data_IF_728069837437
#
_entry.id   IF_728069837437
#
_cell.length_a   1.000
_cell.length_b   1.000
_cell.length_c   1.000
_cell.angle_alpha   90.00
_cell.angle_beta   90.00
_cell.angle_gamma   90.00
#
_symmetry.space_group_name_H-M   'P 1'
#
loop_
_entity.id
_entity.type
_entity.pdbx_description
1 polymer ?
#
# COMPACT_ATOMS: atom_id res chain seq x y z
N UNK A 1 18.28 40.58 -0.08
CA UNK A 1 17.64 39.64 0.00
C UNK A 1 17.30 39.87 -1.44
N UNK A 2 15.80 40.01 -1.64
CA UNK A 2 15.16 40.39 -2.63
C UNK A 2 15.47 40.58 -3.99
N UNK A 3 16.41 41.56 -4.57
CA UNK A 3 17.39 41.63 -5.09
C UNK A 3 18.26 40.74 -5.72
N UNK A 4 18.67 39.87 -5.01
CA UNK A 4 19.44 39.18 -4.99
C UNK A 4 19.34 37.43 -5.54
N UNK A 5 17.62 37.73 -5.21
CA UNK A 5 16.89 36.20 -5.65
C UNK A 5 16.55 36.55 -7.38
N UNK A 6 16.57 37.84 -7.48
CA UNK A 6 15.83 38.72 -9.03
C UNK A 6 17.18 38.50 -9.87
N UNK A 7 18.16 38.19 -9.50
CA UNK A 7 20.00 38.19 -10.22
C UNK A 7 20.16 36.87 -10.67
N UNK A 8 20.07 35.98 -9.13
CA UNK A 8 20.38 34.87 -9.17
C UNK A 8 19.28 33.41 -9.69
N UNK A 9 18.16 33.68 -9.61
CA UNK A 9 17.10 33.16 -10.09
C UNK A 9 17.09 31.57 -10.22
N UNK A 10 16.96 31.20 -8.18
CA UNK A 10 17.19 30.00 -8.01
C UNK A 10 15.81 28.82 -8.50
N UNK A 11 14.91 29.52 -8.37
CA UNK A 11 13.08 29.42 -8.96
C UNK A 11 12.92 30.42 -9.77
N UNK A 12 11.81 29.97 -10.07
CA UNK A 12 10.92 30.97 -11.22
C UNK A 12 9.19 30.79 -11.30
N UNK A 13 8.47 31.56 -11.36
CA UNK A 13 6.78 31.57 -11.11
C UNK A 13 6.66 30.05 -11.91
N UNK A 14 6.07 29.48 -10.85
CA UNK A 14 5.16 28.19 -11.37
C UNK A 14 6.22 26.87 -11.17
N UNK A 15 7.63 27.25 -10.49
CA UNK A 15 8.55 26.02 -10.28
C UNK A 15 7.86 25.48 -8.60
N UNK A 16 7.96 24.21 -8.87
CA UNK A 16 7.16 23.19 -7.82
C UNK A 16 9.12 23.61 -6.73
N UNK A 17 8.94 24.16 -5.55
CA UNK A 17 9.74 24.29 -4.37
C UNK A 17 9.62 23.65 -3.24
N UNK A 18 10.28 23.60 -2.35
CA UNK A 18 10.18 22.81 -1.28
C UNK A 18 11.52 23.81 -0.36
N UNK A 19 11.01 24.76 0.86
CA UNK A 19 11.94 25.25 1.50
C UNK A 19 11.06 25.26 2.89
N UNK A 20 12.26 25.29 4.39
CA UNK A 20 11.50 25.28 5.56
C UNK A 20 10.02 24.70 6.27
N UNK A 21 9.91 23.29 5.61
CA UNK A 21 8.86 22.55 5.67
C UNK A 21 7.94 22.70 4.47
N UNK A 22 7.85 23.98 4.04
CA UNK A 22 6.83 24.57 2.80
C UNK A 22 6.82 24.08 1.91
N UNK A 23 6.15 23.35 0.88
CA UNK A 23 6.13 22.17 -0.19
C UNK A 23 4.90 22.47 -1.15
N UNK A 24 5.13 23.06 -2.21
CA UNK A 24 4.29 23.77 -3.07
C UNK A 24 4.88 24.24 -4.60
N UNK A 25 3.63 25.33 -5.29
CA UNK A 25 4.27 25.95 -6.51
C UNK A 25 4.34 27.11 -6.58
N UNK A 26 5.47 28.25 -6.73
CA UNK A 26 5.83 29.60 -6.25
C UNK A 26 4.65 30.07 -6.80
N UNK A 27 3.61 31.16 -6.63
CA UNK A 27 2.40 31.63 -7.49
C UNK A 27 3.32 33.44 -7.61
N UNK A 28 4.08 33.83 -6.74
CA UNK A 28 4.64 34.91 -6.70
C UNK A 28 5.82 35.12 -6.10
N UNK A 29 6.84 36.09 -6.57
CA UNK A 29 8.07 36.71 -6.65
C UNK A 29 8.17 38.22 -5.77
N UNK A 30 7.77 38.52 -4.66
CA UNK A 30 8.20 39.55 -4.30
C UNK A 30 9.03 40.28 -4.24
N UNK A 31 9.78 41.50 -3.92
CA UNK A 31 10.89 41.87 -3.22
C UNK A 31 10.99 41.71 -1.50
N UNK A 32 10.25 41.11 -0.95
CA UNK A 32 10.54 41.03 0.66
C UNK A 32 9.88 39.07 0.94
N UNK A 33 9.16 38.67 0.00
CA UNK A 33 8.27 37.55 0.51
C UNK A 33 8.09 37.10 -0.81
N UNK A 34 8.01 35.29 -0.81
CA UNK A 34 7.73 34.67 -2.07
C UNK A 34 6.37 33.83 -1.78
N UNK A 35 5.43 33.64 -2.74
CA UNK A 35 4.36 33.32 -2.02
C UNK A 35 4.29 31.90 -2.93
N UNK A 36 3.82 30.87 -1.70
CA UNK A 36 3.86 29.28 -2.39
C UNK A 36 2.44 28.86 -1.86
N UNK A 37 1.94 28.66 -3.10
CA UNK A 37 0.97 27.30 -2.80
C UNK A 37 1.21 26.37 -2.88
N UNK A 38 1.05 25.32 -1.63
CA UNK A 38 0.74 24.20 -1.32
C UNK A 38 -0.51 22.99 -2.01
N UNK A 39 0.25 21.65 -2.05
CA UNK A 39 -0.61 21.20 -2.71
C UNK A 39 -1.97 20.60 -1.71
N UNK A 40 -2.09 21.10 -0.50
CA UNK A 40 -3.14 20.95 0.08
C UNK A 40 -4.11 22.49 -0.04
N UNK A 41 -3.86 23.27 -1.22
CA UNK A 41 -4.77 24.36 -1.18
C UNK A 41 -4.11 25.67 -0.56
N UNK A 42 -3.49 25.64 0.21
CA UNK A 42 -2.79 26.61 1.60
C UNK A 42 -1.83 27.83 0.90
N UNK A 43 -1.94 28.94 1.17
CA UNK A 43 -0.69 29.80 0.60
C UNK A 43 -0.16 30.24 1.88
N UNK A 44 1.33 30.04 1.30
CA UNK A 44 2.56 30.34 2.09
C UNK A 44 3.00 31.36 1.70
N UNK A 45 2.93 32.39 2.60
CA UNK A 45 3.68 33.52 2.50
C UNK A 45 5.73 33.32 2.92
N UNK A 46 6.48 33.07 2.31
CA UNK A 46 7.93 33.04 3.04
C UNK A 46 8.61 34.23 3.21
N UNK A 47 9.50 35.16 4.05
CA UNK A 47 10.16 35.92 3.81
C UNK A 47 11.29 35.19 2.70
N UNK A 48 11.89 36.30 2.12
CA UNK A 48 13.14 36.12 1.13
C UNK A 48 14.47 35.61 1.73
N UNK A 49 14.45 36.61 2.57
CA UNK A 49 15.42 36.25 3.96
C UNK A 49 15.75 35.01 4.16
N UNK A 50 14.66 34.29 4.43
CA UNK A 50 14.64 32.94 4.91
C UNK A 50 15.23 31.62 3.52
N UNK A 51 14.39 32.58 2.75
CA UNK A 51 14.45 31.34 1.23
C UNK A 51 16.40 31.42 0.58
N UNK A 52 16.86 32.76 1.30
CA UNK A 52 18.29 32.85 0.86
C UNK A 52 19.11 32.15 1.76
N UNK A 53 19.00 32.13 2.93
CA UNK A 53 19.76 31.82 4.00
C UNK A 53 19.45 29.82 4.26
N UNK A 54 18.83 29.20 3.92
CA UNK A 54 18.34 27.91 4.11
C UNK A 54 18.77 27.20 2.63
N UNK A 55 18.23 25.89 2.68
CA UNK A 55 17.97 25.06 1.95
C UNK A 55 16.89 25.26 1.15
N UNK A 56 16.82 25.54 -0.73
CA UNK A 56 15.83 25.40 -1.34
C UNK A 56 16.27 23.92 -2.08
N UNK A 57 15.38 23.61 -2.05
CA UNK A 57 15.14 22.20 -2.95
C UNK A 57 14.53 22.75 -4.50
N UNK A 58 14.25 22.29 -5.25
CA UNK A 58 13.52 23.08 -6.75
C UNK A 58 13.66 21.76 -7.63
N UNK A 59 12.65 21.44 -7.55
CA UNK A 59 11.87 20.02 -8.26
C UNK A 59 11.82 20.01 -9.79
N UNK A 60 11.30 21.88 -10.06
CA UNK A 60 11.05 21.82 -11.55
C UNK A 60 12.04 21.98 -12.63
N UNK A 61 13.43 22.24 -12.09
CA UNK A 61 14.04 23.10 -12.81
C UNK A 61 15.32 22.14 -13.92
N UNK A 62 15.12 21.45 -13.56
CA UNK A 62 15.80 19.39 -14.18
C UNK A 62 15.07 19.14 -15.23
N UNK A 63 13.85 19.33 -15.13
CA UNK A 63 13.00 18.99 -16.34
C UNK A 63 12.44 17.19 -15.99
N UNK A 64 13.26 16.88 -15.59
CA UNK A 64 12.94 15.27 -14.75
C UNK A 64 12.98 14.78 -13.48
N UNK A 65 12.54 13.83 -12.82
CA UNK A 65 12.12 13.35 -11.36
C UNK A 65 12.15 12.22 -11.21
N UNK A 66 13.05 11.55 -10.41
CA UNK A 66 13.30 10.25 -10.34
C UNK A 66 12.27 9.83 -9.12
N UNK A 67 11.59 8.55 -9.64
CA UNK A 67 10.53 7.78 -8.39
C UNK A 67 11.44 6.64 -8.07
N UNK A 68 10.71 6.29 -6.87
CA UNK A 68 11.62 5.39 -6.30
C UNK A 68 10.41 4.79 -5.26
N UNK A 69 10.06 3.23 -5.83
CA UNK A 69 9.12 2.97 -5.26
C UNK A 69 9.87 1.04 -4.09
N UNK A 70 9.60 0.77 -3.08
CA UNK A 70 10.00 -0.57 -2.85
C UNK A 70 8.71 -1.33 -2.78
N UNK A 71 8.98 -2.54 -2.74
CA UNK A 71 8.06 -3.89 -3.01
C UNK A 71 9.31 -4.33 -2.44
N UNK A 72 8.50 -5.70 -1.92
CA UNK A 72 9.11 -6.75 -0.72
C UNK A 72 8.39 -8.21 -1.46
N UNK A 73 9.60 -8.98 -1.82
CA UNK A 73 9.00 -10.41 -2.29
C UNK A 73 9.59 -11.85 -1.47
N UNK A 74 8.69 -12.24 -1.51
CA UNK A 74 9.34 -13.99 -0.54
C UNK A 74 10.52 -14.31 -0.74
N UNK A 75 10.73 -14.63 0.42
CA UNK A 75 12.59 -15.22 -0.04
C UNK A 75 12.53 -16.50 -0.35
N UNK A 76 11.45 -17.29 -1.07
CA UNK A 76 11.29 -18.11 -1.84
C UNK A 76 11.61 -17.46 -3.57
N UNK A 77 11.65 -16.76 -3.70
CA UNK A 77 11.51 -16.40 -5.02
C UNK A 77 12.99 -15.89 -5.69
N UNK A 78 13.27 -15.59 -6.82
CA UNK A 78 14.26 -15.43 -7.34
C UNK A 78 14.60 -13.67 -7.19
N UNK A 79 15.07 -12.85 -6.99
CA UNK A 79 14.97 -11.57 -6.75
C UNK A 79 15.80 -11.18 -8.01
N UNK A 80 16.70 -11.77 -8.63
CA UNK A 80 17.18 -11.15 -10.23
C UNK A 80 16.38 -11.43 -10.93
N UNK A 81 15.06 -12.45 -10.87
CA UNK A 81 14.06 -13.02 -11.78
C UNK A 81 13.12 -11.81 -12.06
N UNK A 82 12.84 -11.26 -10.86
CA UNK A 82 12.11 -10.37 -10.45
C UNK A 82 12.26 -9.29 -11.12
N UNK A 83 13.65 -8.83 -10.52
CA UNK A 83 14.23 -7.27 -10.89
C UNK A 83 14.41 -7.03 -12.52
N UNK A 84 14.76 -8.44 -13.20
CA UNK A 84 14.66 -8.23 -14.53
C UNK A 84 12.89 -7.72 -15.23
N UNK A 85 12.18 -8.50 -14.65
CA UNK A 85 10.74 -8.49 -15.13
C UNK A 85 10.29 -7.16 -15.10
N UNK A 86 10.23 -6.58 -13.33
CA UNK A 86 9.83 -5.45 -13.11
C UNK A 86 10.64 -4.45 -13.74
N UNK A 87 12.31 -4.45 -14.13
CA UNK A 87 12.73 -3.16 -15.24
C UNK A 87 12.16 -3.22 -16.57
N UNK A 88 11.61 -4.45 -17.49
CA UNK A 88 11.08 -4.55 -18.09
C UNK A 88 9.67 -4.00 -18.73
N UNK A 89 9.01 -4.35 -17.62
CA UNK A 89 7.27 -3.83 -17.62
C UNK A 89 7.01 -2.51 -17.30
N UNK A 90 8.55 -2.00 -16.38
CA UNK A 90 8.60 -0.59 -16.08
C UNK A 90 8.70 0.32 -17.24
N UNK A 91 9.46 -0.34 -17.87
CA UNK A 91 10.12 0.94 -19.33
C UNK A 91 8.97 0.36 -20.75
N UNK A 92 7.94 -0.21 -20.24
CA UNK A 92 6.98 -0.28 -21.16
C UNK A 92 5.77 0.88 -20.83
N UNK A 93 5.72 1.36 -19.82
CA UNK A 93 5.09 2.79 -19.68
C UNK A 93 5.57 3.84 -20.15
N UNK A 94 4.17 4.78 -20.86
CA UNK A 94 4.65 5.91 -21.85
C UNK A 94 5.15 6.80 -20.93
N UNK A 95 5.06 7.34 -19.69
CA UNK A 95 5.52 8.11 -18.45
C UNK A 95 6.85 7.70 -17.82
N UNK A 96 7.57 6.71 -18.72
CA UNK A 96 8.58 6.61 -18.24
C UNK A 96 9.54 7.17 -19.57
N UNK A 97 10.17 8.19 -19.10
CA UNK A 97 11.74 8.54 -19.70
C UNK A 97 12.90 8.14 -19.26
N UNK A 98 13.91 8.00 -20.13
CA UNK A 98 15.36 7.62 -19.51
C UNK A 98 15.06 6.14 -19.31
N UNK A 99 14.92 5.27 -19.91
CA UNK A 99 14.51 3.88 -19.82
C UNK A 99 15.51 2.97 -19.98
N UNK A 100 17.02 3.24 -20.11
CA UNK A 100 17.72 3.32 -20.21
C UNK A 100 18.48 3.83 -18.19
N UNK A 101 18.00 4.34 -17.48
CA UNK A 101 18.14 4.52 -16.06
C UNK A 101 17.59 3.74 -14.97
N UNK A 102 16.66 3.11 -16.36
CA UNK A 102 15.18 2.54 -15.12
C UNK A 102 16.23 1.32 -14.80
N UNK A 103 16.18 0.90 -13.37
CA UNK A 103 16.72 -0.12 -12.16
C UNK A 103 15.85 -0.68 -11.31
N UNK A 104 15.51 -2.21 -11.17
CA UNK A 104 15.77 -2.47 -9.82
C UNK A 104 16.52 -3.11 -9.11
N UNK A 105 16.91 -2.58 -7.62
CA UNK A 105 17.69 -3.32 -6.99
C UNK A 105 17.39 -3.54 -5.73
N UNK A 106 17.87 -5.07 -5.39
CA UNK A 106 17.72 -5.63 -3.93
C UNK A 106 18.20 -4.42 -2.99
N UNK A 107 17.29 -4.05 -2.24
CA UNK A 107 17.98 -3.23 -1.43
C UNK A 107 18.60 -3.76 0.46
N UNK A 108 17.30 -4.87 0.39
CA UNK A 108 17.76 -5.18 1.91
C UNK A 108 17.35 -6.45 2.51
N UNK A 109 17.61 -7.68 3.21
CA UNK A 109 16.50 -8.35 3.71
C UNK A 109 15.68 -7.79 4.65
N UNK A 110 14.43 -7.73 4.53
CA UNK A 110 13.36 -7.71 5.86
C UNK A 110 13.09 -8.57 6.68
N UNK A 111 12.33 -8.56 7.25
CA UNK A 111 11.58 -9.37 8.79
C UNK A 111 11.27 -10.87 7.71
N UNK A 112 9.97 -10.40 6.56
CA UNK A 112 9.51 -11.32 5.91
C UNK A 112 9.64 -11.63 4.42
N UNK A 113 10.31 -10.57 4.05
CA UNK A 113 11.05 -10.37 2.84
C UNK A 113 12.22 -10.15 2.02
N UNK A 114 12.39 -10.31 0.59
CA UNK A 114 13.35 -9.37 0.60
C UNK A 114 12.72 -7.96 -0.32
N UNK A 115 13.70 -7.09 0.52
CA UNK A 115 13.38 -5.69 -0.27
C UNK A 115 14.06 -5.48 -1.54
N UNK A 116 12.87 -5.10 -2.83
CA UNK A 116 13.70 -4.98 -3.76
C UNK A 116 12.93 -2.73 -3.86
N UNK A 117 14.02 -2.22 -5.12
CA UNK A 117 13.93 -0.95 -4.69
C UNK A 117 13.49 -0.56 -6.52
N UNK A 118 12.81 -0.23 -7.13
CA UNK A 118 12.57 0.18 -8.32
C UNK A 118 12.72 1.84 -8.64
N UNK A 119 13.41 1.65 -9.49
CA UNK A 119 14.00 3.44 -10.13
C UNK A 119 13.53 3.50 -11.26
N UNK A 120 12.73 4.98 -11.23
CA UNK A 120 12.48 5.29 -12.94
C UNK A 120 12.69 6.42 -13.00
N UNK A 121 12.69 7.11 -13.73
CA UNK A 121 12.50 8.66 -14.56
C UNK A 121 11.39 9.01 -15.17
N UNK A 122 10.70 10.28 -14.82
CA UNK A 122 9.79 11.02 -15.34
C UNK A 122 10.04 12.39 -15.90
N UNK A 123 8.90 12.75 -16.61
CA UNK A 123 9.03 14.23 -16.73
C UNK A 123 8.22 15.07 -15.86
N UNK A 124 8.77 15.97 -15.37
CA UNK A 124 8.80 16.82 -14.60
C UNK A 124 9.11 18.43 -14.24
N UNK A 125 7.93 19.32 -14.40
CA UNK A 125 5.79 19.57 -14.10
C UNK A 125 6.16 18.23 -15.74
N UNK A 126 5.19 17.33 -15.60
CA UNK A 126 4.78 16.77 -16.95
C UNK A 126 3.31 16.65 -16.88
N UNK A 127 2.84 16.14 -17.89
CA UNK A 127 1.37 15.73 -18.09
C UNK A 127 0.74 14.79 -17.27
N UNK A 128 1.62 13.47 -16.71
CA UNK A 128 1.10 12.18 -15.61
C UNK A 128 1.25 12.96 -14.87
N UNK A 129 2.36 13.43 -13.93
CA UNK A 129 2.58 14.40 -12.34
C UNK A 129 3.21 13.08 -11.76
N UNK A 130 3.50 13.63 -10.50
CA UNK A 130 4.40 12.83 -9.91
C UNK A 130 3.92 11.69 -8.97
N UNK A 131 2.48 11.96 -8.71
CA UNK A 131 1.48 11.28 -7.80
C UNK A 131 0.59 9.90 -8.41
N UNK A 132 0.41 10.70 -10.22
CA UNK A 132 -0.11 9.65 -10.81
C UNK A 132 1.02 8.84 -11.79
N UNK A 133 1.74 9.07 -12.22
CA UNK A 133 2.75 7.88 -12.51
C UNK A 133 3.09 6.88 -11.31
N UNK A 134 3.16 7.56 -9.86
CA UNK A 134 3.87 6.61 -9.03
C UNK A 134 2.62 5.40 -8.97
N UNK A 135 1.48 6.35 -8.78
CA UNK A 135 0.09 5.07 -8.43
C UNK A 135 -0.13 4.23 -9.82
N UNK A 136 -0.19 3.91 -10.61
CA UNK A 136 0.11 3.63 -12.08
C UNK A 136 1.19 2.69 -11.97
N UNK A 137 2.64 2.90 -11.17
CA UNK A 137 3.73 2.34 -11.07
C UNK A 137 3.73 1.19 -10.13
N UNK A 138 2.67 1.27 -9.32
CA UNK A 138 2.69 0.46 -8.12
C UNK A 138 1.68 -0.49 -8.61
N UNK A 139 0.68 -0.05 -9.14
CA UNK A 139 -0.70 -1.17 -10.04
C UNK A 139 0.00 -2.33 -10.49
N UNK A 140 1.02 -1.30 -11.71
CA UNK A 140 1.77 -2.37 -12.52
C UNK A 140 1.95 -3.40 -11.99
N UNK A 141 3.16 -2.73 -10.97
CA UNK A 141 4.42 -3.97 -10.29
C UNK A 141 3.61 -4.86 -9.46
N UNK A 142 2.67 -4.28 -8.63
CA UNK A 142 1.90 -5.59 -8.31
C UNK A 142 1.06 -6.63 -9.14
N UNK A 143 0.57 -6.00 -10.23
CA UNK A 143 0.00 -6.73 -11.33
C UNK A 143 1.10 -7.78 -11.83
N UNK A 144 2.16 -7.28 -12.26
CA UNK A 144 3.19 -8.05 -12.71
C UNK A 144 3.45 -8.96 -12.00
N UNK A 145 3.61 -8.76 -11.08
CA UNK A 145 4.86 -9.75 -9.97
C UNK A 145 3.22 -11.20 -9.47
N UNK A 146 1.94 -10.71 -9.54
CA UNK A 146 1.15 -11.30 -9.38
C UNK A 146 0.70 -12.61 -10.62
N UNK A 147 1.27 -12.11 -11.82
CA UNK A 147 0.54 -12.51 -13.23
C UNK A 147 1.71 -13.50 -13.17
N UNK A 148 3.60 -13.46 -12.90
CA UNK A 148 4.37 -13.85 -12.57
C UNK A 148 4.83 -14.95 -11.34
N UNK A 149 3.59 -15.18 -10.85
CA UNK A 149 3.55 -16.14 -9.76
C UNK A 149 4.82 -15.85 -8.18
N UNK A 150 4.72 -14.30 -8.31
CA UNK A 150 5.59 -13.70 -7.09
C UNK A 150 4.91 -13.34 -5.85
N UNK A 151 5.62 -13.86 -4.97
CA UNK A 151 4.44 -13.72 -3.57
C UNK A 151 4.96 -11.70 -2.79
N UNK A 152 3.93 -11.15 -2.93
CA UNK A 152 4.11 -10.16 -1.60
C UNK A 152 3.78 -10.96 -0.53
N UNK A 153 4.88 -10.87 0.76
CA UNK A 153 4.65 -12.26 1.73
C UNK A 153 3.80 -10.71 2.78
N UNK A 154 2.51 -11.38 3.76
CA UNK A 154 2.45 -11.20 4.66
C UNK A 154 2.97 -11.42 5.62
N UNK A 155 3.16 -10.62 6.79
CA UNK A 155 4.20 -10.93 8.38
C UNK A 155 4.17 -12.59 8.83
N UNK A 156 5.34 -12.71 8.56
CA UNK A 156 5.32 -14.18 8.89
C UNK A 156 6.12 -14.49 10.30
N UNK A 157 5.16 -15.18 10.78
CA UNK A 157 5.98 -15.45 12.30
C UNK A 157 5.65 -17.35 12.48
N UNK A 158 7.48 -17.84 12.62
CA UNK A 158 7.47 -19.08 13.03
C UNK A 158 6.80 -19.40 14.63
N UNK A 159 6.11 -20.67 14.71
CA UNK A 159 5.67 -20.78 16.17
C UNK A 159 6.58 -21.99 16.54
N UNK A 160 7.44 -22.16 17.40
CA UNK A 160 7.95 -23.43 17.42
C UNK A 160 7.71 -23.94 19.45
N UNK A 161 6.90 -24.99 18.23
CA UNK A 161 5.91 -25.83 19.66
C UNK A 161 7.03 -26.55 20.82
N UNK A 162 8.35 -26.82 20.26
CA UNK A 162 9.69 -27.45 20.52
C UNK A 162 10.30 -27.09 21.19
N UNK A 163 10.38 -26.10 21.48
CA UNK A 163 11.62 -25.11 22.15
C UNK A 163 11.40 -25.14 24.05
N UNK A 164 12.14 -26.01 24.16
CA UNK A 164 12.68 -26.04 26.18
C UNK A 164 11.60 -26.71 26.66
N UNK A 165 11.34 -27.34 25.91
CA UNK A 165 9.85 -28.13 26.90
C UNK A 165 8.68 -28.25 26.67
N UNK A 166 8.21 -27.63 25.43
CA UNK A 166 7.03 -27.24 24.64
C UNK A 166 6.97 -28.92 24.02
N UNK A 167 5.62 -28.92 23.75
CA UNK A 167 5.14 -30.70 22.95
C UNK A 167 5.18 -30.01 21.51
N UNK A 168 5.35 -31.21 20.76
CA UNK A 168 5.71 -30.62 19.58
C UNK A 168 3.89 -30.97 19.01
N UNK A 169 3.51 -29.85 17.94
CA UNK A 169 2.57 -29.32 17.47
C UNK A 169 1.85 -30.76 17.03
N UNK A 170 2.39 -32.14 16.35
CA UNK A 170 2.05 -33.66 16.04
C UNK A 170 1.68 -34.29 17.29
N UNK A 171 2.38 -33.92 18.18
CA UNK A 171 2.24 -34.77 19.50
C UNK A 171 0.82 -33.97 20.30
N UNK A 172 0.38 -32.91 20.23
CA UNK A 172 -0.55 -32.05 20.61
C UNK A 172 -1.78 -32.51 20.20
N UNK A 173 -1.47 -32.80 18.84
CA UNK A 173 -2.76 -33.14 17.37
C UNK A 173 -3.22 -34.66 17.76
N UNK A 174 -1.91 -35.32 18.11
CA UNK A 174 -2.39 -36.85 18.13
C UNK A 174 -3.18 -37.11 19.48
N UNK A 175 -2.59 -36.29 20.70
CA UNK A 175 -3.47 -36.34 21.97
C UNK A 175 -4.57 -36.12 21.71
N UNK A 176 -5.21 -35.03 20.74
CA UNK A 176 -6.69 -34.87 20.42
C UNK A 176 -7.66 -35.90 20.11
N UNK A 177 -7.16 -36.74 19.28
CA UNK A 177 -7.58 -37.74 18.31
C UNK A 177 -8.04 -38.51 19.59
N UNK A 178 -6.61 -39.07 20.21
CA UNK A 178 -6.96 -40.17 21.53
C UNK A 178 -8.04 -40.00 22.71
N UNK A 179 -8.30 -38.68 22.66
CA UNK A 179 -8.96 -38.11 23.83
C UNK A 179 -10.77 -37.86 23.35
N UNK A 180 -10.48 -37.74 21.92
CA UNK A 180 -11.76 -37.62 21.50
C UNK A 180 -12.59 -38.84 21.39
N UNK A 181 -11.71 -40.19 21.62
CA UNK A 181 -12.33 -41.75 21.02
C UNK A 181 -12.47 -42.21 22.13
N UNK A 182 -12.13 -41.67 23.54
CA UNK A 182 -12.54 -42.09 25.05
C UNK A 182 -13.83 -42.00 25.11
N UNK A 183 -14.19 -41.26 24.50
CA UNK A 183 -15.65 -40.53 25.04
C UNK A 183 -17.16 -41.38 24.26
N UNK A 184 -16.62 -41.56 23.30
CA UNK A 184 -18.00 -42.62 22.33
C UNK A 184 -17.51 -43.92 22.71
N UNK A 185 -17.26 -44.25 23.22
CA UNK A 185 -17.02 -46.01 23.91
C UNK A 185 -17.77 -46.26 25.08
N UNK A 186 -18.06 -44.71 26.31
CA UNK A 186 -18.71 -45.25 27.23
C UNK A 186 -20.19 -44.54 27.21
N UNK A 187 -20.96 -44.19 26.48
CA UNK A 187 -22.18 -44.22 25.82
C UNK A 187 -22.72 -45.12 25.26
N UNK A 188 -22.14 -46.29 24.95
CA UNK A 188 -23.27 -47.48 24.23
C UNK A 188 -23.24 -48.13 25.26
N UNK A 189 -22.74 -48.74 26.87
CA UNK A 189 -23.45 -49.31 27.85
C UNK A 189 -24.48 -49.59 28.71
N UNK A 190 -25.23 -48.03 28.74
CA UNK A 190 -26.31 -48.24 29.55
C UNK A 190 -27.94 -47.79 28.48
N UNK A 191 -28.17 -48.18 27.76
CA UNK A 191 -29.67 -48.36 26.86
C UNK A 191 -30.14 -49.28 26.51
N UNK A 192 -30.70 -50.38 27.51
CA UNK A 192 -31.34 -51.21 26.83
C UNK A 192 -32.31 -51.54 28.63
N UNK A 193 -33.45 -50.82 28.64
CA UNK A 193 -34.50 -51.11 28.72
C UNK A 193 -35.75 -50.05 29.55
N UNK A 194 -36.37 -50.23 28.20
CA UNK A 194 -37.67 -49.18 28.78
C UNK A 194 -37.98 -48.07 27.46
N UNK A 195 -38.71 -49.79 26.82
CA UNK A 195 -39.81 -49.11 25.86
C UNK A 195 -41.48 -47.94 26.33
N UNK A 196 -41.37 -47.27 25.80
CA UNK A 196 -42.90 -46.94 25.61
C UNK A 196 -43.26 -45.90 24.27
N UNK A 197 -44.12 -45.86 23.96
CA UNK A 197 -44.88 -44.92 22.53
C UNK A 197 -44.89 -43.76 23.11
N UNK A 198 -45.01 -42.63 22.26
CA UNK A 198 -45.66 -41.62 21.49
C UNK A 198 -45.76 -41.12 20.40
N UNK A 199 -45.98 -40.96 19.57
CA UNK A 199 -46.50 -40.44 18.22
C UNK A 199 -46.64 -38.96 18.40
N UNK A 200 -45.64 -38.06 17.33
CA UNK A 200 -46.42 -36.57 17.25
C UNK A 200 -46.06 -36.85 15.92
N UNK A 201 -47.12 -36.57 15.20
CA UNK A 201 -47.00 -35.96 13.62
C UNK A 201 -46.36 -34.46 13.84
N UNK A 202 -45.65 -33.88 12.46
CA UNK A 202 -45.12 -33.00 12.25
C UNK A 202 -46.21 -32.09 10.75
N UNK A 203 -47.79 -31.98 10.99
CA UNK A 203 -47.90 -30.88 9.78
C UNK A 203 -48.83 -29.62 10.95
N UNK A 204 -48.32 -28.42 10.00
CA UNK A 204 -48.74 -27.19 9.65
C UNK A 204 -48.20 -26.05 10.44
N UNK A 205 -48.48 -24.82 9.48
CA UNK A 205 -48.96 -23.88 9.42
C UNK A 205 -47.99 -22.32 9.79
N UNK A 206 -47.80 -21.63 8.62
CA UNK A 206 -48.21 -20.79 7.82
C UNK A 206 -47.84 -19.39 8.26
N UNK A 207 -47.50 -18.98 6.62
CA UNK A 207 -47.43 -17.78 6.05
C UNK A 207 -47.89 -16.63 7.20
N UNK A 208 -47.38 -15.67 7.12
CA UNK A 208 -47.41 -13.90 6.60
C UNK A 208 -46.53 -13.29 6.83
N UNK A 209 -46.10 -12.34 6.14
CA UNK A 209 -46.43 -10.99 5.41
C UNK A 209 -45.68 -9.90 5.70
N UNK A 210 -45.45 -9.42 4.87
CA UNK A 210 -44.33 -8.27 4.61
C UNK A 210 -45.68 -6.80 4.68
N UNK A 211 -45.23 -6.11 5.15
CA UNK A 211 -45.20 -4.52 4.52
C UNK A 211 -44.29 -4.08 4.00
N UNK A 212 -44.58 -3.33 3.13
CA UNK A 212 -44.20 -2.28 2.01
C UNK A 212 -44.13 -0.90 2.74
N UNK A 213 -43.91 -0.33 2.67
CA UNK A 213 -44.36 1.83 2.48
C UNK A 213 -43.07 2.39 2.36
N UNK A 214 -42.97 2.87 0.85
CA UNK A 214 -43.58 4.22 0.54
C UNK A 214 -43.05 5.22 1.25
N UNK A 215 -42.18 6.02 0.23
CA UNK A 215 -41.87 7.06 -0.31
C UNK A 215 -42.66 8.53 0.38
N UNK A 216 -41.73 9.08 0.80
CA UNK A 216 -41.94 10.76 0.90
C UNK A 216 -40.53 11.77 0.29
N UNK A 217 -40.74 12.25 -0.72
CA UNK A 217 -40.19 13.43 -0.99
C UNK A 217 -40.60 14.42 -0.30
N UNK A 218 -40.43 15.72 0.39
CA UNK A 218 -40.39 17.00 -0.12
C UNK A 218 -39.20 17.90 -0.20
N UNK A 219 -39.08 19.11 -1.48
CA UNK A 219 -38.61 20.23 -1.95
C UNK A 219 -39.04 21.08 -1.51
N UNK A 220 -38.90 22.19 -0.98
CA UNK A 220 -38.74 23.37 -0.84
C UNK A 220 -38.56 24.13 0.80
N UNK A 221 -37.20 24.80 0.69
CA UNK A 221 -37.32 26.00 1.03
C UNK A 221 -36.24 26.69 0.99
#
# INVERSE_FOLDING_TARGET
AGIAMGIRKPFELGDVVQAEGVFGNVRAINLRNTIVETFFGQIEVIPNKILFRNILTNYSTLGVRRLEIPVGISYGDDPAAASKLLTEKINQCDFVIKKEETAVYVESFGDSCINLLVWFWIDYPGDTGFMAARHEAVILIKKTLDEADFLIPFPIRTLDFGAKGGEKLDAMLANQQTAGNDKTSNENSNKASGANSANFDPQSATKTDSPSTTSADPSQD
#
